data_IF_481369565201
#
_entry.id   IF_481369565201
#
_cell.length_a   1.000
_cell.length_b   1.000
_cell.length_c   1.000
_cell.angle_alpha   90.00
_cell.angle_beta   90.00
_cell.angle_gamma   90.00
#
_symmetry.space_group_name_H-M   'P 1'
#
loop_
_entity.id
_entity.type
_entity.pdbx_description
1 polymer ?
#
# COMPACT_ATOMS: atom_id res chain seq x y z
N UNK A 1 30.85 29.68 11.51
CA UNK A 1 30.14 28.90 12.13
C UNK A 1 28.78 28.71 11.37
N UNK A 2 28.10 29.23 10.75
CA UNK A 2 27.02 29.57 10.14
C UNK A 2 26.91 28.48 9.03
N UNK A 3 27.27 28.42 8.34
CA UNK A 3 27.82 27.16 7.07
C UNK A 3 27.74 25.64 7.54
N UNK A 4 28.79 25.49 8.90
CA UNK A 4 28.97 24.66 9.47
C UNK A 4 28.03 24.03 10.47
N UNK A 5 27.02 24.87 10.77
CA UNK A 5 25.68 24.98 11.67
C UNK A 5 24.73 24.26 10.60
N UNK A 6 24.46 24.95 9.42
CA UNK A 6 23.76 24.72 8.70
C UNK A 6 24.01 23.26 7.71
N UNK A 7 24.90 22.76 7.31
CA UNK A 7 25.95 21.39 7.32
C UNK A 7 25.45 20.58 8.18
N UNK A 8 25.62 20.91 9.41
CA UNK A 8 25.16 19.71 10.51
C UNK A 8 24.09 19.61 10.63
N UNK A 9 23.41 20.40 10.50
CA UNK A 9 21.63 20.40 10.75
C UNK A 9 20.83 19.99 9.30
N UNK A 10 21.58 19.87 8.24
CA UNK A 10 20.77 19.25 6.97
C UNK A 10 21.32 17.85 6.81
N UNK A 11 22.18 17.55 7.29
CA UNK A 11 23.00 16.01 7.47
C UNK A 11 22.21 15.26 8.56
N UNK A 12 22.26 16.04 9.52
CA UNK A 12 20.97 15.54 10.58
C UNK A 12 19.88 14.92 10.06
N UNK A 13 19.50 16.58 9.36
CA UNK A 13 17.84 15.98 9.08
C UNK A 13 17.67 15.00 7.63
N UNK A 14 18.53 14.71 7.27
CA UNK A 14 18.60 13.72 5.92
C UNK A 14 18.48 12.18 6.84
N UNK A 15 19.79 12.55 7.88
CA UNK A 15 19.88 11.10 8.49
C UNK A 15 18.82 10.56 9.33
N UNK A 16 17.50 11.39 10.36
CA UNK A 16 16.52 11.19 10.13
C UNK A 16 15.73 10.54 9.36
N UNK A 17 15.62 11.44 7.97
CA UNK A 17 14.80 10.88 7.11
C UNK A 17 14.86 9.30 6.57
N UNK A 18 16.69 8.90 6.36
CA UNK A 18 16.67 7.65 6.25
C UNK A 18 16.60 6.46 7.39
N UNK A 19 16.85 6.80 8.40
CA UNK A 19 16.44 6.03 9.44
C UNK A 19 14.63 5.38 10.08
N UNK A 20 13.71 6.72 9.12
CA UNK A 20 12.45 6.34 9.84
C UNK A 20 11.64 6.52 8.28
N UNK A 21 11.80 4.83 7.64
CA UNK A 21 10.99 5.63 6.06
C UNK A 21 9.73 5.04 6.54
N UNK A 22 8.94 6.24 6.92
CA UNK A 22 7.77 5.77 7.35
C UNK A 22 7.16 6.72 8.16
N UNK A 23 7.87 7.53 9.23
CA UNK A 23 7.51 8.29 10.36
C UNK A 23 6.53 10.10 9.79
N UNK A 24 7.10 10.27 8.76
CA UNK A 24 6.11 11.00 7.89
C UNK A 24 5.02 10.71 6.87
N UNK A 25 4.63 9.37 7.00
CA UNK A 25 3.99 8.39 6.25
C UNK A 25 2.57 8.43 7.11
N UNK A 26 2.68 8.83 8.25
CA UNK A 26 1.30 8.60 9.48
C UNK A 26 0.33 9.49 9.38
N UNK A 27 -0.86 8.72 9.07
CA UNK A 27 -2.41 9.08 9.31
C UNK A 27 -2.56 9.68 10.69
N UNK A 28 -2.55 10.98 10.87
CA UNK A 28 -2.70 11.88 11.65
C UNK A 28 -4.23 12.14 12.28
N UNK A 29 -5.44 11.84 10.87
CA UNK A 29 -6.57 11.65 11.27
C UNK A 29 -7.07 11.26 10.16
N UNK A 30 -8.50 10.48 10.53
CA UNK A 30 -9.04 9.48 9.97
C UNK A 30 -10.64 10.06 9.61
N UNK A 31 -11.09 9.50 8.16
CA UNK A 31 -11.94 10.22 7.99
C UNK A 31 -12.77 8.53 8.39
N UNK A 32 -14.10 8.94 8.86
CA UNK A 32 -15.52 7.72 9.34
C UNK A 32 -15.98 7.44 8.52
N UNK A 33 -16.21 8.54 7.28
CA UNK A 33 -17.31 8.32 6.65
C UNK A 33 -16.82 8.81 4.48
N UNK A 34 -16.97 7.41 4.04
CA UNK A 34 -16.09 7.15 2.74
C UNK A 34 -17.51 6.81 1.95
N UNK A 35 -17.38 7.61 0.81
CA UNK A 35 -18.97 7.53 -0.02
C UNK A 35 -18.24 6.00 -1.00
N UNK A 36 -19.00 5.31 -1.29
CA UNK A 36 -19.08 4.32 -2.08
C UNK A 36 -18.85 4.43 -3.19
N UNK A 37 -18.77 5.52 -3.98
CA UNK A 37 -18.37 5.72 -5.35
C UNK A 37 -16.68 5.59 -5.29
N UNK A 38 -15.77 6.54 -3.99
CA UNK A 38 -14.98 6.96 -3.67
C UNK A 38 -13.98 5.37 -3.85
N UNK A 39 -14.62 4.62 -2.70
CA UNK A 39 -14.07 2.98 -2.84
C UNK A 39 -13.82 2.50 -3.86
N UNK A 40 -14.44 2.71 -5.00
CA UNK A 40 -15.11 1.88 -6.30
C UNK A 40 -13.42 2.40 -6.29
N UNK A 41 -12.92 3.47 -6.82
CA UNK A 41 -11.77 3.92 -7.35
C UNK A 41 -10.45 3.28 -6.73
N UNK A 42 -10.70 3.42 -5.52
CA UNK A 42 -9.42 2.45 -5.15
C UNK A 42 -8.63 1.76 -5.80
N UNK A 43 -7.22 2.43 -6.02
CA UNK A 43 -5.92 1.51 -6.88
C UNK A 43 -5.73 0.75 -6.14
N UNK A 44 -4.97 1.12 -4.72
CA UNK A 44 -4.10 0.41 -3.91
C UNK A 44 -4.64 0.45 -2.15
N UNK A 45 -4.44 -0.18 -1.76
CA UNK A 45 -4.56 0.25 0.06
C UNK A 45 -3.67 -0.43 1.11
N UNK A 46 -3.00 -0.23 1.62
CA UNK A 46 -2.41 -0.07 2.85
C UNK A 46 -2.60 -0.29 4.21
N UNK A 47 -2.52 -0.61 5.11
CA UNK A 47 -2.52 -0.90 6.56
C UNK A 47 -1.60 -0.65 7.42
N UNK A 48 -1.86 0.86 8.11
CA UNK A 48 -1.29 1.04 9.31
C UNK A 48 -1.70 0.44 10.39
N UNK A 49 -0.44 -0.07 11.23
CA UNK A 49 -0.77 -0.44 12.58
C UNK A 49 -0.46 0.21 13.43
N UNK A 50 -0.31 0.51 14.12
CA UNK A 50 -0.65 1.27 16.19
C UNK A 50 1.19 0.51 16.16
N UNK A 51 2.00 0.26 15.67
CA UNK A 51 3.24 -0.26 16.25
C UNK A 51 4.06 0.64 16.70
N UNK A 52 4.01 1.62 17.28
CA UNK A 52 5.01 2.46 17.98
C UNK A 52 5.28 3.90 16.93
N UNK A 53 5.73 3.40 15.91
CA UNK A 53 5.67 4.21 14.67
C UNK A 53 4.51 5.46 14.07
N UNK A 54 4.11 4.53 14.14
CA UNK A 54 2.26 5.75 14.37
C UNK A 54 1.11 5.30 15.23
N UNK A 55 1.01 5.98 15.92
CA UNK A 55 0.37 5.55 16.92
C UNK A 55 -1.18 5.19 16.92
N UNK A 56 -1.72 5.93 15.50
CA UNK A 56 -2.77 5.57 14.86
C UNK A 56 -3.22 4.69 14.07
N UNK A 57 -4.34 3.69 14.45
CA UNK A 57 -4.62 2.79 13.66
C UNK A 57 -5.73 3.05 12.03
N UNK A 58 -5.09 2.94 11.08
CA UNK A 58 -5.56 3.66 9.80
C UNK A 58 -5.64 2.65 8.57
N UNK A 59 -6.33 2.86 7.90
CA UNK A 59 -6.46 2.52 6.70
C UNK A 59 -5.94 3.21 5.34
N UNK A 60 -5.12 2.89 4.87
CA UNK A 60 -4.59 4.32 3.90
C UNK A 60 -5.23 3.96 2.33
N UNK A 61 -5.81 4.97 1.69
CA UNK A 61 -6.75 4.54 0.58
C UNK A 61 -5.74 5.15 -0.47
N UNK A 62 -5.01 4.54 -1.85
CA UNK A 62 -4.73 5.21 -2.63
C UNK A 62 -5.61 5.35 -4.11
N UNK A 63 -5.76 6.93 -4.11
CA UNK A 63 -6.86 6.88 -5.56
C UNK A 63 -6.42 8.45 -6.29
N UNK A 64 -5.90 7.71 -7.46
CA UNK A 64 -4.79 8.99 -8.64
C UNK A 64 -4.04 9.74 -7.77
N UNK A 65 -2.93 8.72 -7.10
CA UNK A 65 -1.47 9.26 -6.63
C UNK A 65 -2.18 10.32 -5.23
N UNK A 66 -3.50 10.42 -4.60
CA UNK A 66 -3.43 10.75 -3.42
C UNK A 66 -3.63 9.93 -2.32
N UNK A 67 -3.52 10.10 -0.80
CA UNK A 67 -3.59 9.08 -0.01
C UNK A 67 -5.01 9.57 0.66
N UNK A 68 -5.47 8.82 1.27
CA UNK A 68 -6.95 8.80 2.50
C UNK A 68 -6.26 7.99 3.57
N UNK A 69 -6.49 8.74 4.65
CA UNK A 69 -6.62 8.20 5.97
C UNK A 69 -8.20 7.63 6.40
N UNK A 70 -8.54 6.43 6.13
CA UNK A 70 -10.02 5.57 6.47
C UNK A 70 -9.90 5.41 8.20
N UNK A 71 -10.79 4.94 8.89
CA UNK A 71 -11.12 4.35 9.87
C UNK A 71 -11.06 2.73 9.59
N UNK A 72 -10.20 2.19 10.14
CA UNK A 72 -10.03 0.62 10.20
C UNK A 72 -11.44 -0.31 10.26
N UNK A 73 -12.06 -0.02 10.70
CA UNK A 73 -13.52 -0.78 11.21
C UNK A 73 -14.58 -0.25 10.39
N UNK A 74 -14.41 0.38 9.43
CA UNK A 74 -15.89 0.52 9.05
C UNK A 74 -16.11 -0.20 7.60
N UNK A 75 -17.22 -0.68 7.92
CA UNK A 75 -17.91 -2.15 7.48
C UNK A 75 -17.86 -2.11 6.04
N UNK A 76 -17.58 -0.51 5.37
CA UNK A 76 -17.85 -0.56 3.56
C UNK A 76 -16.00 -0.57 3.20
N UNK A 77 -15.14 -0.30 4.14
CA UNK A 77 -14.13 -0.04 3.85
C UNK A 77 -13.31 -2.14 3.96
N UNK A 78 -13.85 -2.79 5.07
CA UNK A 78 -13.69 -3.83 5.31
C UNK A 78 -14.03 -4.86 3.94
N UNK A 79 -15.30 -4.37 3.31
CA UNK A 79 -15.75 -5.34 2.70
C UNK A 79 -14.90 -5.21 1.15
N UNK A 80 -14.46 -3.77 1.50
CA UNK A 80 -13.85 -3.54 0.01
C UNK A 80 -12.76 -3.92 -0.33
N UNK A 81 -11.71 -4.16 0.80
CA UNK A 81 -10.42 -4.74 1.11
C UNK A 81 -10.52 -6.23 0.66
N UNK A 82 -11.65 -6.80 1.08
CA UNK A 82 -11.74 -8.66 1.56
C UNK A 82 -11.96 -8.54 -0.45
N UNK A 83 -12.72 -7.46 -0.86
CA UNK A 83 -13.07 -8.24 -2.51
C UNK A 83 -11.65 -7.70 -3.04
N UNK A 84 -10.86 -6.53 -3.01
CA UNK A 84 -9.55 -6.40 -3.71
C UNK A 84 -9.08 -7.38 -3.32
N UNK A 85 -8.88 -7.98 -2.37
CA UNK A 85 -7.84 -9.27 -2.02
C UNK A 85 -8.26 -10.90 -2.48
N UNK A 86 -9.66 -10.45 -2.70
CA UNK A 86 -9.98 -12.53 -3.28
C UNK A 86 -9.80 -11.94 -5.11
N UNK A 87 -10.12 -10.84 -5.54
CA UNK A 87 -9.74 -9.92 -6.78
C UNK A 87 -7.88 -10.46 -7.50
N UNK A 88 -7.49 -10.36 -6.52
CA UNK A 88 -5.84 -10.22 -6.39
C UNK A 88 -5.22 -11.81 -6.58
N UNK A 89 -5.94 -12.83 -5.52
CA UNK A 89 -5.56 -14.14 -5.41
C UNK A 89 -6.03 -14.67 -6.66
N UNK A 90 -7.25 -14.56 -7.50
CA UNK A 90 -8.20 -14.60 -8.53
C UNK A 90 -7.32 -14.74 -9.66
N UNK A 91 -6.82 -13.58 -10.01
CA UNK A 91 -5.43 -13.33 -10.89
C UNK A 91 -4.37 -13.11 -11.11
N UNK A 92 -3.56 -13.74 -9.61
CA UNK A 92 -2.26 -14.55 -9.97
C UNK A 92 -2.85 -16.32 -10.02
N UNK A 93 -3.56 -16.81 -9.21
CA UNK A 93 -4.16 -18.23 -9.50
C UNK A 93 -4.36 -18.28 -11.02
N UNK A 94 -4.93 -17.74 -12.04
CA UNK A 94 -4.92 -17.44 -13.53
C UNK A 94 -4.00 -17.22 -14.11
N UNK A 95 -3.16 -16.16 -13.75
CA UNK A 95 -1.59 -16.17 -14.57
C UNK A 95 -0.69 -17.43 -14.07
N UNK A 96 -0.77 -17.91 -12.88
CA UNK A 96 -0.02 -19.39 -12.71
C UNK A 96 -0.61 -20.43 -13.90
N UNK A 97 -1.69 -20.24 -13.51
CA UNK A 97 -2.35 -21.54 -15.21
C UNK A 97 -2.22 -21.38 -16.18
N UNK A 98 -2.09 -19.89 -16.71
CA UNK A 98 -1.67 -19.66 -18.02
C UNK A 98 -0.76 -20.11 -18.27
N UNK A 99 1.09 -20.01 -17.43
CA UNK A 99 2.17 -19.92 -17.43
C UNK A 99 2.48 -21.64 -17.13
N UNK A 100 2.23 -22.34 -16.40
CA UNK A 100 1.81 -23.74 -16.95
C UNK A 100 1.45 -24.22 -17.95
N UNK A 101 0.26 -24.08 -18.33
CA UNK A 101 -0.16 -24.10 -19.75
C UNK A 101 1.07 -23.94 -21.15
N UNK A 102 1.42 -22.56 -20.95
CA UNK A 102 2.43 -22.48 -22.30
C UNK A 102 3.91 -23.57 -21.78
N UNK A 103 4.01 -23.50 -20.85
CA UNK A 103 5.53 -24.38 -20.55
C UNK A 103 5.38 -26.29 -21.05
N UNK A 104 4.09 -26.58 -20.40
CA UNK A 104 3.67 -27.51 -21.11
C UNK A 104 3.72 -28.24 -23.03
N UNK A 105 2.79 -26.99 -23.08
CA UNK A 105 2.89 -26.80 -24.72
C UNK A 105 4.37 -26.50 -25.28
N UNK A 106 5.53 -25.74 -24.50
CA UNK A 106 6.56 -25.58 -25.39
C UNK A 106 7.56 -27.08 -25.27
N UNK A 107 7.37 -27.93 -24.22
CA UNK A 107 7.82 -28.96 -23.57
C UNK A 107 7.17 -30.18 -24.96
N UNK A 108 5.76 -29.95 -25.07
CA UNK A 108 5.23 -30.97 -26.31
C UNK A 108 6.17 -30.58 -27.63
N UNK A 109 6.39 -29.63 -27.78
CA UNK A 109 7.26 -29.64 -29.30
C UNK A 109 8.38 -29.25 -29.43
N UNK A 110 9.48 -29.76 -28.37
CA UNK A 110 10.71 -30.28 -27.93
C UNK A 110 10.68 -31.84 -28.46
N UNK A 111 10.22 -32.16 -27.84
CA UNK A 111 9.60 -33.94 -28.34
C UNK A 111 9.34 -34.15 -29.16
N UNK A 112 9.04 -33.53 -30.71
CA UNK A 112 8.85 -33.40 -31.87
C UNK A 112 9.50 -33.39 -32.73
#
# INVERSE_FOLDING_TARGET
LIPLISVLFLTLLLFFLALFPGAFNCCMRISDEIPKGILRRVERFEIQKADGLCHLEAVILHIKGKKFCVNPWNRKVIKMMKMKMKHKIHRSKSHVRKQRRTRITKQKKQKQ
#
